data_IF_063165744671
#
_entry.id   IF_063165744671
#
_cell.length_a   1.000
_cell.length_b   1.000
_cell.length_c   1.000
_cell.angle_alpha   90.00
_cell.angle_beta   90.00
_cell.angle_gamma   90.00
#
_symmetry.space_group_name_H-M   'P 1'
#
loop_
_entity.id
_entity.type
_entity.pdbx_description
1 polymer ?
#
# COMPACT_ATOMS: atom_id res chain seq x y z
N UNK A 1 -29.24 7.90 -3.37
CA UNK A 1 -28.63 7.04 -4.15
C UNK A 1 -27.20 7.83 -4.27
N UNK A 2 -26.17 7.86 -3.71
CA UNK A 2 -25.34 8.14 -3.83
C UNK A 2 -24.27 7.89 -5.39
N UNK A 3 -24.44 8.91 -6.38
CA UNK A 3 -23.75 9.01 -8.00
C UNK A 3 -22.42 8.18 -7.88
N UNK A 4 -22.53 6.92 -8.39
CA UNK A 4 -21.02 6.37 -8.52
C UNK A 4 -19.82 7.22 -8.43
N UNK A 5 -20.25 8.58 -9.58
CA UNK A 5 -18.69 9.34 -9.92
C UNK A 5 -18.44 10.19 -8.24
N UNK A 6 -19.52 10.58 -7.49
CA UNK A 6 -19.35 11.15 -6.33
C UNK A 6 -18.50 10.12 -5.55
N UNK A 7 -18.61 8.63 -5.67
CA UNK A 7 -18.27 7.83 -4.89
C UNK A 7 -16.79 7.51 -4.99
N UNK A 8 -16.41 7.40 -6.84
CA UNK A 8 -15.30 7.11 -7.07
C UNK A 8 -14.14 8.52 -7.06
N UNK A 9 -14.54 9.91 -7.00
CA UNK A 9 -14.01 10.78 -6.00
C UNK A 9 -13.36 10.60 -5.35
N UNK A 10 -14.11 10.35 -3.98
CA UNK A 10 -14.06 10.16 -2.49
C UNK A 10 -12.76 9.06 -2.50
N UNK A 11 -12.53 8.17 -3.36
CA UNK A 11 -11.86 6.86 -3.37
C UNK A 11 -10.65 7.33 -4.12
N UNK A 12 -10.41 8.17 -5.15
CA UNK A 12 -9.33 9.07 -5.27
C UNK A 12 -8.94 9.63 -4.29
N UNK A 13 -9.44 10.54 -3.68
CA UNK A 13 -8.80 11.54 -2.89
C UNK A 13 -8.29 10.71 -1.15
N UNK A 14 -8.92 9.80 -1.01
CA UNK A 14 -8.52 9.03 0.04
C UNK A 14 -6.68 8.05 -0.58
N UNK A 15 -7.22 7.69 -1.69
CA UNK A 15 -6.42 7.26 -1.78
C UNK A 15 -4.91 7.73 -1.97
N UNK A 16 -5.29 9.14 -2.72
CA UNK A 16 -4.10 10.13 -3.25
C UNK A 16 -3.78 10.83 -1.55
N UNK A 17 -4.90 10.64 -0.45
CA UNK A 17 -4.36 11.20 0.75
C UNK A 17 -3.52 10.12 1.51
N UNK A 18 -3.32 9.42 1.68
CA UNK A 18 -2.83 8.07 1.32
C UNK A 18 -1.48 8.00 0.99
N UNK A 19 -1.53 8.15 0.11
CA UNK A 19 -0.34 7.92 -1.18
C UNK A 19 0.80 9.03 -0.85
N UNK A 20 -0.13 10.42 -0.17
CA UNK A 20 1.19 11.05 0.12
C UNK A 20 1.48 11.38 2.00
N UNK A 21 1.26 10.72 2.57
CA UNK A 21 1.56 10.13 3.70
C UNK A 21 2.56 8.88 3.57
N UNK A 22 2.90 7.61 2.99
CA UNK A 22 3.39 6.86 2.65
C UNK A 22 4.83 6.89 1.86
N UNK A 23 4.34 7.57 0.58
CA UNK A 23 5.44 7.92 -0.64
C UNK A 23 6.45 8.94 0.17
N UNK A 24 7.60 8.43 0.13
CA UNK A 24 8.98 9.14 0.32
C UNK A 24 9.62 9.86 -0.45
N UNK A 25 9.44 11.13 -0.16
CA UNK A 25 10.07 12.80 -1.53
C UNK A 25 11.18 13.41 -0.72
N UNK A 26 11.91 13.92 -1.49
CA UNK A 26 12.51 15.20 -1.14
C UNK A 26 11.73 16.54 -1.07
N UNK A 27 10.75 16.44 -1.74
CA UNK A 27 9.86 17.78 -1.83
C UNK A 27 9.31 18.23 -0.60
N UNK A 28 9.85 19.91 -0.36
CA UNK A 28 9.26 20.31 0.81
C UNK A 28 7.69 20.46 0.92
N UNK A 29 7.24 20.38 -0.19
CA UNK A 29 5.55 20.90 -0.29
C UNK A 29 5.13 19.22 0.34
N UNK A 30 5.65 18.31 0.26
CA UNK A 30 5.00 16.86 0.37
C UNK A 30 3.42 17.15 1.78
N UNK A 31 3.31 18.09 2.11
CA UNK A 31 2.06 18.13 3.20
C UNK A 31 1.20 19.06 2.81
N UNK A 32 1.63 19.84 1.77
CA UNK A 32 0.71 20.94 1.52
C UNK A 32 -0.68 20.74 1.04
N UNK A 33 -1.95 21.23 2.07
CA UNK A 33 -2.93 21.01 1.72
C UNK A 33 -4.18 20.27 2.29
N UNK A 34 -2.74 19.25 3.65
CA UNK A 34 -2.74 17.67 3.76
C UNK A 34 -4.22 18.07 5.03
N UNK A 35 -3.50 19.48 5.40
CA UNK A 35 -4.59 19.72 6.85
C UNK A 35 -5.95 20.30 6.48
N UNK A 36 -6.34 20.74 5.42
CA UNK A 36 -7.77 21.20 4.46
C UNK A 36 -8.25 19.54 4.53
N UNK A 37 -6.97 18.87 3.68
CA UNK A 37 -8.06 17.59 3.42
C UNK A 37 -8.66 16.62 4.86
N UNK A 38 -7.85 16.56 5.71
CA UNK A 38 -8.25 16.00 7.28
C UNK A 38 -9.20 17.07 7.71
N UNK A 39 -9.46 18.12 7.23
CA UNK A 39 -10.47 18.58 8.02
C UNK A 39 -11.77 18.49 6.82
N UNK A 40 -11.44 18.65 5.62
CA UNK A 40 -12.56 17.93 4.70
C UNK A 40 -13.65 16.47 4.99
N UNK A 41 -12.49 15.43 5.51
CA UNK A 41 -12.58 14.37 5.97
C UNK A 41 -13.79 14.40 7.15
N UNK A 42 -13.11 15.03 8.36
CA UNK A 42 -14.03 15.12 9.88
C UNK A 42 -15.26 16.03 9.62
N UNK A 43 -15.19 16.80 8.57
CA UNK A 43 -16.62 17.57 7.51
C UNK A 43 -17.77 16.21 7.51
N UNK A 44 -17.22 15.31 6.09
CA UNK A 44 -17.63 14.25 6.00
C UNK A 44 -16.88 12.76 6.12
N UNK A 45 -16.73 12.23 6.94
CA UNK A 45 -16.52 10.86 7.56
C UNK A 45 -17.36 9.64 7.04
N UNK A 46 -16.52 8.49 6.64
CA UNK A 46 -16.80 7.56 6.17
C UNK A 46 -17.42 6.81 7.51
N UNK A 47 -17.13 6.71 8.96
CA UNK A 47 -17.52 6.52 9.91
C UNK A 47 -17.01 7.30 11.43
N UNK A 48 -17.45 7.26 12.60
CA UNK A 48 -17.27 7.95 13.58
C UNK A 48 -15.72 7.77 13.83
N UNK A 49 -14.97 6.71 14.02
CA UNK A 49 -13.47 6.47 14.07
C UNK A 49 -12.89 7.28 13.07
N UNK A 50 -13.51 7.22 11.66
CA UNK A 50 -13.03 8.37 10.17
C UNK A 50 -12.94 9.64 11.15
N UNK A 51 -13.91 9.87 11.56
CA UNK A 51 -13.79 11.39 11.91
C UNK A 51 -13.28 12.13 13.28
N UNK A 52 -13.25 11.04 14.45
CA UNK A 52 -12.19 11.31 15.53
C UNK A 52 -10.61 11.11 15.00
N UNK A 53 -10.21 10.29 14.22
CA UNK A 53 -8.89 10.38 13.74
C UNK A 53 -8.61 11.57 12.78
N UNK A 54 -9.37 11.78 11.83
CA UNK A 54 -9.31 12.87 10.51
C UNK A 54 -9.29 14.47 11.95
N UNK A 55 -10.47 14.51 12.55
CA UNK A 55 -10.47 15.70 13.43
C UNK A 55 -9.08 15.95 14.43
N UNK A 56 -8.33 14.74 14.92
CA UNK A 56 -7.36 14.49 15.80
C UNK A 56 -5.71 15.54 14.80
N UNK A 57 -5.95 14.79 13.84
CA UNK A 57 -4.92 15.43 12.96
C UNK A 57 -4.67 16.54 12.35
N UNK A 58 -6.22 17.05 11.82
CA UNK A 58 -6.56 17.92 11.43
C UNK A 58 -6.05 19.44 12.81
N UNK A 59 -6.39 19.29 14.04
CA UNK A 59 -6.29 19.99 15.12
C UNK A 59 -4.59 19.68 15.70
N UNK A 60 -3.94 19.03 15.47
CA UNK A 60 -2.66 18.56 15.75
C UNK A 60 -1.42 18.73 14.71
N UNK A 61 -2.17 19.31 13.35
CA UNK A 61 -1.19 18.83 12.13
C UNK A 61 0.03 20.19 12.19
N UNK A 62 1.42 19.46 11.95
CA UNK A 62 2.09 19.76 12.48
C UNK A 62 3.24 19.34 11.08
N UNK A 63 3.69 19.49 10.27
CA UNK A 63 4.43 19.10 9.21
C UNK A 63 5.70 18.99 9.42
N UNK A 64 6.58 19.76 10.18
CA UNK A 64 7.85 19.14 11.06
C UNK A 64 7.41 18.20 11.78
N UNK A 65 6.74 18.04 12.76
CA UNK A 65 6.29 16.32 13.32
C UNK A 65 6.15 15.65 13.04
N UNK A 66 5.05 16.07 11.43
CA UNK A 66 4.71 14.38 11.21
C UNK A 66 5.83 13.95 10.21
N UNK A 67 7.21 14.94 9.41
CA UNK A 67 8.14 14.24 8.92
C UNK A 67 8.89 13.59 9.69
N UNK A 68 9.65 14.31 10.90
CA UNK A 68 9.92 13.72 12.39
C UNK A 68 9.56 12.42 12.44
N UNK A 69 8.04 12.17 12.71
CA UNK A 69 7.53 10.96 12.99
C UNK A 69 7.48 10.05 11.92
N UNK A 70 7.45 10.26 10.61
CA UNK A 70 7.46 9.14 9.71
C UNK A 70 9.14 8.83 9.64
N UNK A 71 9.96 9.72 9.90
CA UNK A 71 11.38 9.11 10.03
C UNK A 71 11.64 8.40 10.67
N UNK A 72 11.23 8.45 12.28
CA UNK A 72 10.97 7.38 13.40
C UNK A 72 10.48 5.91 12.96
N UNK A 73 9.41 6.23 12.09
CA UNK A 73 8.18 4.89 12.32
C UNK A 73 9.26 3.64 10.60
N UNK A 74 9.25 4.73 9.70
CA UNK A 74 10.07 4.24 8.51
C UNK A 74 11.59 3.87 8.59
N UNK A 75 12.38 4.44 9.08
CA UNK A 75 13.55 4.95 8.68
C UNK A 75 14.59 4.48 10.07
N UNK A 76 14.06 5.09 11.11
CA UNK A 76 15.05 4.67 12.38
C UNK A 76 15.24 3.55 12.65
N UNK A 77 16.37 2.47 13.06
CA UNK A 77 16.22 1.79 13.91
C UNK A 77 16.25 1.53 15.32
N UNK A 78 15.63 0.46 15.97
CA UNK A 78 16.14 -0.88 15.09
C UNK A 78 15.61 -1.70 14.62
N UNK A 79 14.07 -0.86 14.51
CA UNK A 79 12.74 -1.63 14.02
C UNK A 79 11.83 -0.84 13.17
N UNK A 80 12.88 -0.36 11.95
CA UNK A 80 11.26 0.21 11.40
C UNK A 80 10.69 -0.26 10.24
N UNK A 81 9.06 0.36 10.18
CA UNK A 81 8.31 -0.33 9.65
C UNK A 81 8.51 -0.98 7.85
N UNK A 82 8.44 -1.57 7.62
CA UNK A 82 8.62 -1.91 6.48
C UNK A 82 7.54 -1.28 5.20
N UNK A 83 7.74 -0.78 4.38
CA UNK A 83 6.21 0.08 3.30
C UNK A 83 6.60 -1.05 1.91
N UNK A 84 6.69 -2.00 2.10
CA UNK A 84 6.95 -3.18 0.59
C UNK A 84 6.02 -4.18 0.68
N UNK A 85 5.24 -4.33 -0.09
CA UNK A 85 4.47 -5.59 -0.19
C UNK A 85 5.18 -7.35 0.11
N UNK A 86 6.34 -7.44 -0.60
CA UNK A 86 7.19 -8.15 -0.67
C UNK A 86 7.40 -8.53 0.76
N UNK A 87 7.82 -7.61 1.66
CA UNK A 87 7.98 -8.19 3.38
C UNK A 87 6.72 -8.48 3.84
N UNK A 88 5.73 -8.05 3.61
CA UNK A 88 4.20 -8.79 4.45
C UNK A 88 3.94 -10.14 3.58
N UNK A 89 4.56 -10.50 2.23
CA UNK A 89 3.76 -11.42 1.61
C UNK A 89 5.10 -12.91 2.04
N UNK A 90 6.06 -12.28 1.88
CA UNK A 90 7.30 -13.14 1.75
C UNK A 90 8.64 -13.07 2.73
N UNK A 91 8.61 -11.99 3.81
CA UNK A 91 9.30 -11.58 4.85
C UNK A 91 10.65 -11.09 4.14
N UNK A 92 10.92 -10.12 3.70
CA UNK A 92 11.96 -9.49 3.08
C UNK A 92 11.56 -8.69 1.49
N UNK A 93 12.09 -7.51 1.53
CA UNK A 93 11.87 -6.65 0.65
C UNK A 93 12.67 -6.90 -0.90
N UNK A 94 11.65 -6.45 -2.36
CA UNK A 94 12.56 -6.81 -3.45
C UNK A 94 12.10 -8.36 -4.00
N UNK A 95 11.37 -8.92 -3.39
CA UNK A 95 10.79 -10.69 -3.79
C UNK A 95 9.66 -10.97 -5.04
N UNK A 96 9.35 -11.93 -5.01
CA UNK A 96 8.60 -12.13 -6.03
C UNK A 96 7.57 -11.09 -6.28
N UNK A 97 7.10 -10.90 -5.56
CA UNK A 97 5.75 -9.83 -4.84
C UNK A 97 5.97 -8.54 -5.78
N UNK A 98 7.18 -8.30 -5.61
CA UNK A 98 7.47 -6.94 -6.20
C UNK A 98 7.27 -7.18 -7.86
N UNK A 99 8.17 -8.33 -8.55
CA UNK A 99 8.45 -8.49 -9.77
C UNK A 99 6.79 -8.70 -10.41
N UNK A 100 5.81 -9.63 -9.42
CA UNK A 100 4.42 -9.81 -10.20
C UNK A 100 3.68 -8.48 -10.05
N UNK A 101 3.60 -7.21 -9.23
CA UNK A 101 3.08 -5.74 -8.97
C UNK A 101 3.87 -5.34 -10.20
N UNK A 102 5.45 -4.92 -10.24
CA UNK A 102 6.37 -4.71 -11.70
C UNK A 102 5.41 -5.41 -12.91
N UNK A 103 4.94 -6.99 -13.06
CA UNK A 103 4.62 -6.91 -14.39
C UNK A 103 2.56 -7.04 -14.55
N UNK A 104 2.32 -6.02 -13.51
CA UNK A 104 0.83 -5.92 -13.74
C UNK A 104 1.23 -4.54 -13.59
N UNK A 105 1.52 -3.81 -13.46
CA UNK A 105 1.94 -2.48 -13.72
C UNK A 105 2.14 -2.11 -15.38
N UNK A 106 2.80 -3.00 -16.04
CA UNK A 106 3.16 -2.96 -17.12
C UNK A 106 2.35 -3.05 -18.04
N UNK A 107 1.24 -3.68 -17.69
CA UNK A 107 0.01 -3.76 -18.73
C UNK A 107 -1.19 -2.51 -18.75
N UNK A 108 -0.58 -1.57 -17.85
CA UNK A 108 -1.23 -0.30 -17.96
C UNK A 108 -0.68 0.48 -18.72
N UNK A 109 -1.39 1.95 -18.81
CA UNK A 109 -0.47 3.07 -18.91
C UNK A 109 0.32 3.79 -18.22
N UNK A 110 0.39 3.34 -16.71
CA UNK A 110 1.25 3.64 -15.76
C UNK A 110 2.49 3.92 -15.85
N UNK A 111 3.40 4.57 -15.69
CA UNK A 111 4.91 4.19 -15.91
C UNK A 111 5.73 4.84 -14.58
N UNK A 112 6.44 4.87 -13.71
CA UNK A 112 7.44 4.76 -12.15
C UNK A 112 7.86 6.14 -13.13
N UNK A 113 7.51 7.49 -12.42
CA UNK A 113 8.50 8.59 -12.48
C UNK A 113 9.69 8.35 -12.02
N UNK A 114 10.87 8.72 -12.84
CA UNK A 114 12.41 8.51 -12.28
C UNK A 114 12.28 8.93 -10.90
N UNK A 115 11.59 9.87 -10.48
CA UNK A 115 11.77 10.96 -8.90
C UNK A 115 11.12 10.16 -8.35
N UNK A 116 10.38 9.14 -8.35
CA UNK A 116 9.94 7.62 -7.04
C UNK A 116 11.01 6.86 -6.85
N UNK A 117 11.75 6.96 -6.02
CA UNK A 117 12.78 6.48 -5.43
C UNK A 117 12.23 4.84 -5.05
N UNK A 118 10.87 4.42 -4.26
CA UNK A 118 11.01 3.22 -3.85
C UNK A 118 10.47 2.79 -4.91
N UNK A 119 10.49 1.18 -4.54
CA UNK A 119 10.15 0.10 -5.74
C UNK A 119 8.39 0.15 -5.62
N UNK A 120 8.05 -0.45 -6.78
CA UNK A 120 6.45 -0.22 -7.15
C UNK A 120 5.45 -1.20 -6.26
N UNK A 121 6.56 -1.93 -5.51
CA UNK A 121 5.65 -2.58 -4.30
C UNK A 121 5.23 -1.80 -3.34
N UNK A 122 5.48 -0.58 -3.09
CA UNK A 122 5.32 0.44 -2.08
C UNK A 122 4.12 0.50 -1.58
N UNK A 123 3.79 0.32 -0.44
CA UNK A 123 2.59 0.92 -0.46
C UNK A 123 1.47 2.41 -0.39
N UNK A 124 2.76 3.30 -0.43
CA UNK A 124 2.58 4.47 -1.16
C UNK A 124 2.54 4.59 -2.55
N UNK A 125 2.84 3.90 -3.08
CA UNK A 125 3.23 3.72 -4.82
C UNK A 125 1.66 3.28 -4.99
N UNK A 126 1.51 1.89 -4.59
CA UNK A 126 0.00 0.70 -4.48
C UNK A 126 -1.00 1.84 -4.29
N UNK A 127 -1.10 2.99 -3.58
CA UNK A 127 -1.95 3.90 -3.36
C UNK A 127 -2.68 4.91 -4.37
N UNK A 128 -1.04 5.34 -4.93
CA UNK A 128 -0.62 5.98 -6.18
C UNK A 128 -1.72 5.28 -7.24
N UNK A 129 -1.30 4.21 -7.76
CA UNK A 129 -1.81 3.47 -8.86
C UNK A 129 -3.20 3.39 -8.36
N UNK A 130 -3.56 3.14 -7.33
CA UNK A 130 -4.91 2.94 -7.79
C UNK A 130 -6.08 4.33 -7.72
N UNK A 131 -5.34 5.53 -7.06
CA UNK A 131 -5.56 6.91 -7.59
C UNK A 131 -5.93 7.12 -9.00
N UNK A 132 -4.79 6.26 -9.86
CA UNK A 132 -4.95 6.85 -10.84
C UNK A 132 -5.72 6.30 -12.13
N UNK A 133 -5.43 4.51 -11.81
CA UNK A 133 -6.72 3.83 -12.02
C UNK A 133 -8.13 4.42 -11.81
N UNK A 134 -8.79 4.86 -10.99
CA UNK A 134 -9.74 5.19 -10.23
C UNK A 134 -9.93 6.42 -11.65
N UNK A 135 -9.26 7.27 -11.43
CA UNK A 135 -8.98 8.57 -12.51
C UNK A 135 -9.46 8.23 -13.52
N UNK A 136 -8.31 6.96 -14.56
CA UNK A 136 -8.59 6.77 -15.39
C UNK A 136 -10.35 6.44 -16.08
N UNK A 137 -10.55 5.47 -15.13
CA UNK A 137 -11.88 5.12 -15.32
C UNK A 137 -13.26 6.38 -15.40
N UNK A 138 -12.82 7.16 -14.26
CA UNK A 138 -13.31 8.54 -13.87
C UNK A 138 -13.37 9.48 -15.60
N UNK A 139 -12.53 9.73 -16.48
CA UNK A 139 -11.99 10.07 -17.09
C UNK A 139 -13.16 9.28 -18.42
N UNK A 140 -13.23 8.10 -18.53
CA UNK A 140 -13.61 7.29 -19.75
C UNK A 140 -13.33 5.95 -20.05
N UNK A 141 -11.97 5.94 -19.69
CA UNK A 141 -11.21 4.21 -19.43
C UNK A 141 -11.52 3.35 -18.85
N UNK A 142 -12.88 2.59 -19.14
CA UNK A 142 -13.42 2.25 -18.32
C UNK A 142 -13.12 0.51 -17.94
N UNK A 143 -12.10 0.26 -18.58
CA UNK A 143 -11.46 -1.26 -18.70
C UNK A 143 -10.28 -1.37 -16.90
N UNK A 144 -10.49 0.22 -16.83
CA UNK A 144 -9.74 0.38 -15.26
C UNK A 144 -10.70 0.34 -14.41
N UNK A 145 -12.09 0.04 -14.62
CA UNK A 145 -12.67 -0.45 -13.05
C UNK A 145 -12.28 -1.85 -13.13
N UNK A 146 -11.88 -2.96 -13.64
CA UNK A 146 -11.34 -4.27 -13.61
C UNK A 146 -9.82 -4.39 -13.29
N UNK A 147 -8.93 -3.05 -13.53
CA UNK A 147 -7.87 -3.05 -13.19
C UNK A 147 -7.40 -2.75 -12.16
N UNK A 148 -8.48 -1.59 -11.45
CA UNK A 148 -8.54 -1.23 -9.60
C UNK A 148 -9.13 -2.57 -9.50
N UNK A 149 -10.03 -2.79 -9.57
CA UNK A 149 -10.71 -4.46 -8.56
C UNK A 149 -9.77 -5.43 -8.68
N UNK A 150 -8.79 -5.87 -9.81
CA UNK A 150 -7.82 -7.24 -9.63
C UNK A 150 -7.17 -6.60 -8.57
N UNK A 151 -6.57 -5.12 -8.75
CA UNK A 151 -5.24 -4.66 -8.00
C UNK A 151 -5.51 -4.84 -6.57
N UNK A 152 -6.66 -3.92 -5.96
CA UNK A 152 -6.84 -4.69 -4.72
C UNK A 152 -7.32 -5.44 -3.86
N UNK A 153 -8.23 -6.32 -4.84
CA UNK A 153 -7.95 -7.65 -4.42
C UNK A 153 -6.36 -8.29 -3.96
N UNK A 154 -5.60 -8.11 -5.15
CA UNK A 154 -4.81 -9.22 -5.07
C UNK A 154 -3.40 -8.46 -4.89
N UNK A 155 -3.27 -7.31 -4.53
CA UNK A 155 -2.37 -6.35 -4.16
C UNK A 155 -2.62 -5.58 -2.97
N UNK A 156 -3.65 -5.10 -2.85
CA UNK A 156 -3.85 -4.24 -1.30
C UNK A 156 -4.73 -4.79 -0.07
N UNK A 157 -6.24 -5.26 -0.37
CA UNK A 157 -6.64 -6.17 0.80
C UNK A 157 -6.02 -7.20 1.18
N UNK A 158 -5.34 -8.38 0.70
CA UNK A 158 -4.12 -9.21 1.51
C UNK A 158 -3.20 -8.48 2.59
N UNK A 159 -2.87 -7.37 2.59
CA UNK A 159 -1.70 -7.10 3.45
C UNK A 159 -1.69 -5.89 3.80
N UNK A 160 -3.14 -4.60 3.53
CA UNK A 160 -3.30 -3.70 4.38
C UNK A 160 -3.55 -3.52 5.40
N UNK A 161 -4.16 -4.34 6.01
CA UNK A 161 -4.38 -4.48 7.90
C UNK A 161 -3.19 -4.52 8.18
N UNK A 162 -2.47 -5.47 8.28
CA UNK A 162 -1.16 -5.90 8.44
C UNK A 162 -0.30 -4.60 8.69
N UNK A 163 -0.26 -3.85 7.35
CA UNK A 163 0.70 -2.78 7.33
C UNK A 163 0.53 -1.50 8.14
N UNK A 164 -1.22 -0.96 8.31
CA UNK A 164 -1.34 -0.24 9.24
C UNK A 164 -1.56 -0.41 10.46
N UNK A 165 -1.61 -1.56 10.87
CA UNK A 165 -1.75 -2.06 12.12
C UNK A 165 -0.43 -1.99 12.40
N UNK A 166 1.00 -2.45 12.16
CA UNK A 166 2.27 -2.10 12.33
C UNK A 166 2.74 -0.97 12.35
N UNK A 167 1.87 -0.06 11.59
CA UNK A 167 2.10 1.47 12.17
C UNK A 167 1.70 1.72 13.54
N UNK A 168 0.48 1.38 13.30
CA UNK A 168 -0.50 1.96 14.55
C UNK A 168 -0.19 1.39 16.30
N UNK A 169 0.72 0.41 16.15
CA UNK A 169 1.53 -0.36 17.57
C UNK A 169 2.81 0.39 17.32
N UNK A 170 3.40 0.82 16.30
CA UNK A 170 4.86 1.57 16.28
C UNK A 170 5.20 2.40 17.51
N UNK A 171 5.82 2.04 18.45
CA UNK A 171 6.39 2.80 19.73
C UNK A 171 6.67 4.48 19.40
N UNK A 172 6.44 4.94 18.07
CA UNK A 172 6.93 6.18 17.69
C UNK A 172 5.61 7.01 17.10
N UNK A 173 4.76 6.21 16.71
CA UNK A 173 3.63 6.39 16.65
C UNK A 173 2.34 7.56 17.33
N UNK A 174 2.41 8.69 16.30
CA UNK A 174 1.57 9.51 17.35
C UNK A 174 0.68 9.89 16.21
N UNK A 175 0.64 10.99 15.48
CA UNK A 175 -0.53 10.90 14.45
C UNK A 175 -0.66 10.19 13.55
N UNK A 176 0.46 9.36 13.43
CA UNK A 176 0.00 8.12 12.68
C UNK A 176 -0.71 6.85 12.61
N UNK A 177 -0.81 7.18 14.46
CA UNK A 177 -2.09 6.41 14.70
C UNK A 177 -3.50 6.34 13.81
N UNK A 178 -3.81 7.72 14.15
CA UNK A 178 -4.49 8.45 13.51
C UNK A 178 -4.83 8.17 11.89
N UNK A 179 -3.93 8.16 11.56
CA UNK A 179 -3.89 8.19 9.85
C UNK A 179 -3.95 6.12 9.61
N UNK A 180 -3.49 5.80 10.15
CA UNK A 180 -3.91 4.38 10.87
C UNK A 180 -5.13 4.37 10.34
N UNK A 181 -5.69 4.50 11.64
CA UNK A 181 -6.99 4.63 11.23
C UNK A 181 -7.89 5.12 10.33
N UNK A 182 -7.74 6.37 9.90
CA UNK A 182 -8.42 6.31 8.69
C UNK A 182 -7.83 5.53 7.14
N UNK A 183 -6.88 4.90 7.04
CA UNK A 183 -6.61 4.13 6.33
C UNK A 183 -7.71 2.56 6.45
N UNK A 184 -7.73 2.02 7.68
CA UNK A 184 -8.70 0.80 8.09
C UNK A 184 -10.10 1.31 7.90
N UNK A 185 -10.76 2.56 8.14
CA UNK A 185 -11.72 2.66 7.70
C UNK A 185 -11.94 2.80 6.38
N UNK A 186 -11.39 3.66 5.99
CA UNK A 186 -11.15 3.88 3.90
C UNK A 186 -11.41 2.40 3.35
N UNK A 187 -10.34 1.14 4.47
CA UNK A 187 -10.20 -0.06 2.90
C UNK A 187 -11.47 -0.74 3.97
N UNK A 188 -12.27 -0.60 5.03
CA UNK A 188 -13.17 -1.34 5.34
C UNK A 188 -14.22 -0.70 4.21
N UNK A 189 -14.52 0.58 4.05
CA UNK A 189 -15.08 0.65 2.58
C UNK A 189 -14.84 0.46 1.45
N UNK A 190 -13.58 0.53 1.04
CA UNK A 190 -13.19 -0.20 -0.08
C UNK A 190 -13.90 -1.79 -0.43
N UNK A 191 -13.56 -2.58 0.61
CA UNK A 191 -13.63 -4.50 0.92
C UNK A 191 -15.53 -4.46 0.70
N UNK A 192 -16.24 -2.78 0.93
CA UNK A 192 -17.96 -3.00 0.78
C UNK A 192 -18.05 -2.57 -0.73
N UNK A 193 -17.24 -1.34 -1.15
CA UNK A 193 -17.21 -1.28 -2.68
C UNK A 193 -17.24 -2.39 -3.63
N UNK A 194 -16.03 -3.25 -3.47
CA UNK A 194 -15.74 -4.40 -4.18
C UNK A 194 -16.41 -5.59 -3.97
N UNK A 195 -17.37 -5.68 -3.10
CA UNK A 195 -18.39 -6.96 -2.13
C UNK A 195 -16.95 -8.04 -1.66
N UNK A 196 -15.97 -7.70 -1.27
CA UNK A 196 -15.11 -8.50 -0.91
C UNK A 196 -15.03 -8.60 0.60
N UNK A 197 -14.29 -9.55 1.37
CA UNK A 197 -14.03 -9.26 2.98
C UNK A 197 -12.91 -9.34 2.93
N UNK A 198 -12.14 -9.09 4.08
CA UNK A 198 -10.83 -8.92 4.70
C UNK A 198 -10.51 -10.59 5.08
N UNK A 199 -9.46 -10.51 4.54
CA UNK A 199 -8.36 -12.00 4.33
C UNK A 199 -8.07 -12.57 5.73
N UNK A 200 -8.88 -12.63 6.51
CA UNK A 200 -9.07 -12.92 7.93
C UNK A 200 -8.08 -14.29 7.91
N UNK A 201 -6.99 -14.39 8.61
CA UNK A 201 -5.74 -15.73 8.33
C UNK A 201 -5.25 -15.79 8.05
N UNK A 202 -4.52 -14.95 6.81
CA UNK A 202 -3.17 -15.51 6.67
C UNK A 202 -2.07 -16.01 7.61
N UNK A 203 -1.82 -17.35 7.68
CA UNK A 203 -1.16 -17.90 8.55
C UNK A 203 0.33 -16.91 8.59
N UNK A 204 1.23 -17.21 9.41
CA UNK A 204 2.34 -16.72 10.12
C UNK A 204 3.20 -16.68 8.73
N UNK A 205 4.25 -15.13 8.47
CA UNK A 205 5.12 -15.01 7.43
C UNK A 205 5.45 -16.56 7.34
N UNK A 206 5.60 -17.40 5.94
CA UNK A 206 5.80 -18.54 5.89
C UNK A 206 7.51 -18.35 5.58
N UNK A 207 8.46 -18.10 6.88
CA UNK A 207 10.13 -18.21 6.51
C UNK A 207 10.35 -19.58 6.79
N UNK A 208 10.00 -20.63 6.30
CA UNK A 208 10.34 -22.21 6.90
C UNK A 208 11.76 -21.93 6.74
N UNK A 209 12.81 -22.55 7.47
CA UNK A 209 14.37 -22.45 7.92
C UNK A 209 14.96 -21.00 7.31
N UNK A 210 14.64 -19.88 7.73
CA UNK A 210 14.94 -18.70 7.44
C UNK A 210 15.27 -18.61 6.30
N UNK A 211 14.55 -19.02 5.21
CA UNK A 211 14.60 -19.29 3.95
C UNK A 211 12.97 -18.61 3.42
N UNK A 212 13.01 -17.68 2.03
CA UNK A 212 11.59 -17.35 1.80
C UNK A 212 11.38 -18.60 1.14
N UNK A 213 9.93 -18.43 0.88
CA UNK A 213 9.15 -19.44 0.06
C UNK A 213 9.93 -19.30 -1.59
N UNK A 214 9.91 -17.80 -1.92
CA UNK A 214 10.86 -17.36 -3.05
C UNK A 214 11.98 -17.39 -2.99
N UNK A 215 13.04 -18.07 -2.28
CA UNK A 215 14.28 -18.43 -2.14
C UNK A 215 14.43 -19.81 -2.13
N UNK A 216 13.54 -20.10 -1.41
CA UNK A 216 13.46 -21.74 -1.50
C UNK A 216 12.49 -22.50 -3.08
N UNK A 217 11.96 -21.72 -4.07
CA UNK A 217 11.50 -21.79 -5.25
C UNK A 217 12.69 -21.81 -6.07
N UNK A 218 13.71 -20.61 -5.97
CA UNK A 218 14.51 -20.31 -6.94
C UNK A 218 15.75 -21.72 -6.82
N UNK A 219 15.62 -21.55 -5.44
CA UNK A 219 16.84 -22.95 -5.26
C UNK A 219 16.30 -23.96 -5.42
N UNK A 220 15.15 -24.72 -5.52
CA UNK A 220 14.88 -25.90 -6.22
C UNK A 220 14.97 -26.03 -7.68
N UNK A 221 14.44 -24.73 -8.37
CA UNK A 221 14.38 -24.41 -9.80
C UNK A 221 15.78 -25.09 -10.19
N UNK A 222 17.05 -23.74 -9.21
CA UNK A 222 18.18 -24.41 -10.02
C UNK A 222 18.95 -25.46 -9.64
N UNK A 223 18.47 -26.14 -8.75
CA UNK A 223 18.60 -27.69 -8.39
C UNK A 223 18.41 -28.85 -9.61
N UNK A 224 16.98 -28.44 -9.99
CA UNK A 224 16.14 -29.17 -11.36
C UNK A 224 17.11 -28.62 -12.01
N UNK A 225 17.62 -27.49 -12.45
CA UNK A 225 18.11 -27.14 -13.69
C UNK A 225 19.71 -27.02 -13.73
N UNK A 226 20.77 -27.77 -12.69
CA UNK A 226 21.68 -28.43 -12.43
C UNK A 226 21.38 -29.93 -12.16
N UNK A 227 20.51 -30.40 -12.59
CA UNK A 227 20.62 -31.87 -12.89
C UNK A 227 20.06 -32.49 -13.74
N UNK A 228 18.91 -31.60 -14.39
CA UNK A 228 19.15 -31.23 -15.85
C UNK A 228 20.53 -31.40 -17.08
N UNK A 229 21.38 -30.16 -16.22
CA UNK A 229 22.31 -30.45 -16.91
C UNK A 229 23.57 -31.09 -16.94
N UNK A 230 23.05 -31.84 -16.07
CA UNK A 230 24.14 -33.32 -15.48
C UNK A 230 23.67 -34.82 -16.18
N UNK A 231 22.47 -34.24 -16.54
CA UNK A 231 21.98 -35.57 -17.28
C UNK A 231 22.09 -35.49 -19.04
N UNK A 232 22.11 -34.14 -19.54
CA UNK A 232 22.68 -34.13 -20.65
C UNK A 232 24.12 -34.30 -21.08
N UNK A 233 24.93 -34.05 -20.34
CA UNK A 233 26.54 -34.23 -20.60
C UNK A 233 27.27 -36.21 -20.12
N UNK A 234 26.02 -36.99 -20.18
CA UNK A 234 25.84 -38.32 -20.02
C UNK A 234 26.00 -38.66 -21.39
N UNK A 235 25.82 -38.32 -21.90
CA UNK A 235 25.49 -39.24 -23.93
C UNK A 235 26.94 -38.60 -24.11
#
# INVERSE_FOLDING_TARGET
MIEKNSLDNARIFYYSLLSRMFVFTYDLDRFKGLREAFKLIGQNPLNDLCKISALNVFENFDEIALSDEYDQIFHAPPSPVRTTLSFYNEGYESAQTTVMVKKFIGKTKIRKDSNFIENEDNFGFLFTAMSEFITFKTQGDYEYEDIAREFFIKFLNPFVDEFLNNIYIHKHSILYKDISNLGLCFFEFERAYYGVSDEVGRGEIKVNDGLSRSEKTRRESNKQKRSKGARDAIK
#
